data_IF_004644972700
#
_entry.id   IF_004644972700
#
_cell.length_a   1.000
_cell.length_b   1.000
_cell.length_c   1.000
_cell.angle_alpha   90.00
_cell.angle_beta   90.00
_cell.angle_gamma   90.00
#
_symmetry.space_group_name_H-M   'P 1'
#
loop_
_entity.id
_entity.type
_entity.pdbx_description
1 polymer ?
#
# COMPACT_ATOMS: atom_id res chain seq x y z
N UNK A 1 -7.20 21.98 10.58
CA UNK A 1 -7.20 21.80 9.21
C UNK A 1 -6.18 21.30 8.73
N UNK A 2 -6.46 19.78 7.95
CA UNK A 2 -5.09 19.56 7.53
C UNK A 2 -4.85 20.24 5.82
N UNK A 3 -3.85 21.19 5.90
CA UNK A 3 -3.02 21.67 4.85
C UNK A 3 -2.90 21.13 4.11
N UNK A 4 -3.48 20.75 2.40
CA UNK A 4 -3.87 20.17 1.55
C UNK A 4 -1.98 21.09 0.94
N UNK A 5 -1.10 19.85 1.16
CA UNK A 5 0.39 20.24 0.20
C UNK A 5 0.44 19.92 -0.92
N UNK A 6 0.85 20.62 -1.93
CA UNK A 6 1.09 21.14 -3.51
C UNK A 6 2.33 19.86 -3.56
N UNK A 7 2.47 19.15 -3.83
CA UNK A 7 3.43 17.50 -4.15
C UNK A 7 3.76 18.28 -5.54
N UNK A 8 3.95 19.06 -6.45
CA UNK A 8 4.46 19.50 -7.35
C UNK A 8 5.55 20.21 -7.54
N UNK A 9 5.83 20.45 -6.65
CA UNK A 9 7.40 21.66 -6.80
C UNK A 9 8.33 20.92 -5.73
N UNK A 10 9.67 21.28 -5.63
CA UNK A 10 10.46 21.35 -4.55
C UNK A 10 10.92 19.37 -4.63
N UNK A 11 11.62 18.43 -3.53
CA UNK A 11 11.88 17.53 -3.26
C UNK A 11 11.09 16.97 -2.96
N UNK A 12 10.49 15.98 -3.56
CA UNK A 12 9.07 15.04 -3.31
C UNK A 12 9.40 14.41 -2.01
N UNK A 13 10.53 13.75 -1.74
CA UNK A 13 10.31 12.63 -0.74
C UNK A 13 10.49 13.78 0.70
N UNK A 14 11.11 14.45 0.83
CA UNK A 14 11.22 15.71 1.93
C UNK A 14 9.32 16.28 2.09
N UNK A 15 8.51 16.61 1.02
CA UNK A 15 7.31 16.69 1.54
C UNK A 15 6.88 15.52 1.67
N UNK A 16 6.74 14.64 1.09
CA UNK A 16 5.56 13.11 1.93
C UNK A 16 6.53 12.97 2.81
N UNK A 17 7.97 12.80 3.37
CA UNK A 17 8.16 12.67 5.00
C UNK A 17 7.18 13.92 6.17
N UNK A 18 7.54 15.33 5.32
CA UNK A 18 7.18 16.40 6.23
C UNK A 18 5.45 16.03 6.58
N UNK A 19 5.23 15.62 5.82
CA UNK A 19 3.53 15.46 5.59
C UNK A 19 2.89 14.31 6.08
N UNK A 20 3.76 13.31 6.70
CA UNK A 20 3.81 12.15 7.39
C UNK A 20 3.15 12.63 8.98
N UNK A 21 3.49 14.25 9.11
CA UNK A 21 3.58 15.01 10.21
C UNK A 21 3.91 13.94 11.43
N UNK A 22 5.13 13.44 11.56
CA UNK A 22 5.85 12.30 12.79
C UNK A 22 6.50 13.52 13.71
N UNK A 23 5.62 13.44 15.09
CA UNK A 23 6.58 14.59 16.20
C UNK A 23 8.23 14.08 16.22
N UNK A 24 8.38 15.36 16.60
CA UNK A 24 10.04 15.62 16.78
C UNK A 24 10.65 14.40 17.76
N UNK A 25 9.73 13.98 18.74
CA UNK A 25 10.06 12.60 19.71
C UNK A 25 9.90 11.18 19.42
N UNK A 26 9.63 11.16 18.04
CA UNK A 26 10.11 10.29 17.50
C UNK A 26 10.66 10.31 16.21
N UNK A 27 11.71 11.21 16.62
CA UNK A 27 12.98 11.39 15.33
C UNK A 27 13.93 10.65 15.76
N UNK A 28 14.77 9.33 15.21
CA UNK A 28 15.82 9.22 15.28
C UNK A 28 17.29 9.02 14.48
N UNK A 29 16.57 9.86 13.09
CA UNK A 29 17.98 10.25 12.22
C UNK A 29 18.57 9.44 11.86
N UNK A 30 19.34 7.96 12.61
CA UNK A 30 20.53 7.43 12.45
C UNK A 30 20.69 6.84 11.08
N UNK A 31 21.96 6.47 10.46
CA UNK A 31 21.96 5.86 9.80
C UNK A 31 22.63 4.15 9.64
N UNK A 32 21.82 3.66 8.90
CA UNK A 32 22.18 2.45 8.87
C UNK A 32 23.31 1.56 7.44
N UNK A 33 24.64 1.44 8.12
CA UNK A 33 25.57 1.27 7.15
C UNK A 33 25.36 -0.03 6.10
N UNK A 34 25.29 0.01 4.98
CA UNK A 34 25.80 -1.74 4.59
C UNK A 34 26.31 -3.08 5.35
N UNK A 35 27.58 -2.37 5.95
CA UNK A 35 28.03 -2.90 6.40
C UNK A 35 27.39 -3.79 7.98
N UNK A 36 26.26 -3.34 8.52
CA UNK A 36 25.35 -3.50 9.69
C UNK A 36 24.30 -4.63 8.99
N UNK A 37 24.22 -4.06 8.04
CA UNK A 37 23.02 -5.01 7.03
C UNK A 37 23.78 -6.07 6.72
N UNK A 38 24.73 -6.17 6.51
CA UNK A 38 25.51 -7.78 6.09
C UNK A 38 26.30 -8.30 6.26
N UNK A 39 26.43 -7.58 7.91
CA UNK A 39 27.26 -8.67 8.98
C UNK A 39 26.47 -8.85 10.27
N UNK A 40 25.15 -8.46 10.00
CA UNK A 40 23.96 -8.64 10.99
C UNK A 40 22.70 -9.66 11.08
N UNK A 41 23.33 -10.15 9.88
CA UNK A 41 21.84 -10.73 8.94
C UNK A 41 22.42 -11.74 8.02
N UNK A 42 21.54 -12.94 8.22
CA UNK A 42 21.69 -14.42 7.91
C UNK A 42 20.93 -13.93 6.28
N UNK A 43 21.61 -12.98 5.25
CA UNK A 43 21.24 -12.95 3.98
C UNK A 43 21.57 -13.83 2.23
N UNK A 44 20.47 -13.73 1.48
CA UNK A 44 21.12 -15.12 0.70
C UNK A 44 21.80 -14.04 -0.17
N UNK A 45 22.27 -14.71 -1.32
CA UNK A 45 23.56 -14.23 -2.10
C UNK A 45 22.99 -13.37 -2.98
N UNK A 46 21.28 -13.26 -3.28
CA UNK A 46 20.84 -12.05 -3.87
C UNK A 46 20.56 -10.96 -3.15
N UNK A 47 20.47 -11.58 -1.81
CA UNK A 47 20.21 -9.78 -0.93
C UNK A 47 21.08 -9.26 -0.98
N UNK A 48 22.50 -10.07 -0.40
CA UNK A 48 23.76 -9.28 -0.44
C UNK A 48 24.34 -8.73 -1.66
N UNK A 49 23.73 -8.80 -2.91
CA UNK A 49 23.75 -8.54 -4.17
C UNK A 49 23.69 -7.14 -4.40
N UNK A 50 21.59 -7.08 -4.07
CA UNK A 50 21.11 -5.85 -3.67
C UNK A 50 21.56 -5.32 -2.81
N UNK A 51 21.96 -5.25 -1.92
CA UNK A 51 22.50 -4.45 -0.62
C UNK A 51 23.81 -3.56 -1.59
N UNK A 52 24.37 -4.25 -1.67
CA UNK A 52 25.98 -3.80 -2.76
C UNK A 52 25.58 -2.91 -3.76
N UNK A 53 24.74 -3.30 -4.77
CA UNK A 53 24.57 -3.03 -6.44
C UNK A 53 23.73 -2.17 -6.14
N UNK A 54 22.72 -2.07 -5.46
CA UNK A 54 21.11 -1.49 -5.54
C UNK A 54 21.09 -0.41 -4.50
N UNK A 55 21.15 -0.65 -3.49
CA UNK A 55 21.09 0.28 -1.86
C UNK A 55 22.21 1.54 -2.47
N UNK A 56 22.28 2.62 -1.91
CA UNK A 56 23.50 3.70 -1.90
C UNK A 56 23.17 4.43 -0.55
N UNK A 57 22.14 4.20 0.14
CA UNK A 57 21.78 4.78 2.18
C UNK A 57 20.55 4.40 2.13
N UNK A 58 20.92 4.08 3.61
CA UNK A 58 19.44 3.62 4.47
C UNK A 58 19.68 4.60 5.66
N UNK A 59 19.06 5.11 5.85
CA UNK A 59 18.48 5.93 7.03
C UNK A 59 16.78 5.93 7.80
N UNK A 60 17.57 5.72 9.05
CA UNK A 60 16.54 5.13 9.68
C UNK A 60 15.66 6.45 10.59
N UNK A 61 14.57 6.88 10.23
CA UNK A 61 14.41 8.61 9.94
C UNK A 61 13.15 8.27 11.48
N UNK A 62 12.33 7.47 12.07
CA UNK A 62 11.51 7.51 13.11
C UNK A 62 11.44 6.05 13.49
N UNK A 63 10.95 6.35 15.19
CA UNK A 63 10.45 4.88 15.72
C UNK A 63 9.41 5.58 16.16
N UNK A 64 7.98 4.95 16.31
CA UNK A 64 6.68 5.31 16.83
C UNK A 64 6.66 3.77 17.91
N UNK A 65 6.75 4.77 19.49
CA UNK A 65 6.33 3.82 20.63
C UNK A 65 5.66 3.97 21.27
N UNK A 66 5.45 3.48 22.06
CA UNK A 66 4.09 3.52 22.96
C UNK A 66 4.40 4.64 23.77
N UNK A 67 5.89 5.48 24.47
CA UNK A 67 6.24 6.51 25.33
C UNK A 67 6.51 7.55 23.81
N UNK A 68 6.11 7.52 22.98
CA UNK A 68 6.51 8.92 22.07
C UNK A 68 5.32 9.50 21.56
N UNK A 69 4.18 8.00 21.18
CA UNK A 69 2.41 8.62 21.08
C UNK A 69 1.75 8.14 22.03
N UNK A 70 2.11 8.06 22.94
CA UNK A 70 0.85 7.59 23.59
C UNK A 70 -0.34 6.51 23.08
N UNK A 71 0.07 5.55 21.94
CA UNK A 71 -0.48 4.61 21.72
C UNK A 71 -0.17 3.63 22.22
N UNK A 72 -1.20 2.32 22.65
CA UNK A 72 -1.13 0.81 22.95
C UNK A 72 -0.70 0.94 22.07
N UNK A 73 0.33 -0.64 22.68
CA UNK A 73 1.02 -2.03 21.81
C UNK A 73 -0.18 -2.96 21.57
N UNK A 74 -0.61 -3.53 21.10
CA UNK A 74 -0.90 -4.32 20.24
C UNK A 74 -0.38 -6.13 20.25
N UNK A 75 -1.13 -7.10 21.01
CA UNK A 75 0.07 -8.45 21.10
C UNK A 75 -1.24 -9.53 20.95
N UNK A 76 -1.26 -10.46 20.58
CA UNK A 76 -1.83 -11.40 20.78
C UNK A 76 -0.90 -12.93 20.31
N UNK A 77 -1.23 -14.12 20.10
CA UNK A 77 -0.49 -15.53 19.75
C UNK A 77 0.07 -15.35 18.54
N UNK A 78 -0.59 -14.49 17.98
CA UNK A 78 -0.69 -14.67 16.28
C UNK A 78 0.30 -12.83 15.28
N UNK A 79 0.12 -12.03 16.33
CA UNK A 79 0.27 -10.50 16.09
C UNK A 79 1.08 -9.89 16.93
N UNK A 80 2.01 -9.37 16.54
CA UNK A 80 2.77 -8.21 17.51
C UNK A 80 2.84 -6.75 16.84
N UNK A 81 2.47 -6.04 17.31
CA UNK A 81 2.85 -4.41 17.05
C UNK A 81 3.03 -3.56 18.40
N UNK A 82 4.10 -3.53 18.19
CA UNK A 82 4.88 -2.83 19.70
C UNK A 82 5.11 -1.44 19.41
N UNK A 83 5.68 -1.38 18.19
CA UNK A 83 6.62 -0.15 17.74
C UNK A 83 5.69 -0.15 16.07
N UNK A 84 6.27 0.93 15.39
CA UNK A 84 6.25 1.36 13.70
C UNK A 84 7.49 1.89 13.40
N UNK A 85 8.37 1.36 12.59
CA UNK A 85 9.99 2.08 11.90
C UNK A 85 9.30 2.73 10.74
N UNK A 86 10.54 3.87 10.70
CA UNK A 86 9.92 4.92 9.39
C UNK A 86 11.36 4.56 8.48
N UNK A 87 11.65 4.47 7.55
CA UNK A 87 12.96 3.79 6.93
C UNK A 87 12.72 5.12 5.67
N UNK A 88 13.93 5.60 5.52
CA UNK A 88 14.38 5.60 3.75
C UNK A 88 15.70 5.05 3.67
N UNK A 89 15.16 4.61 2.25
CA UNK A 89 16.27 3.38 1.06
C UNK A 89 16.15 4.38 0.48
N UNK A 90 17.67 5.30 -0.17
CA UNK A 90 17.91 5.62 -1.30
C UNK A 90 18.61 4.51 -2.09
N UNK A 91 18.18 4.66 -3.34
CA UNK A 91 18.67 3.78 -4.34
C UNK A 91 19.76 3.94 -5.45
N UNK A 92 20.61 3.77 -5.51
CA UNK A 92 21.68 4.07 -6.84
C UNK A 92 21.21 4.57 -7.67
N UNK A 93 21.64 5.65 -8.42
CA UNK A 93 20.97 6.04 -9.45
C UNK A 93 21.17 5.70 -10.75
N UNK A 94 20.51 4.48 -11.23
CA UNK A 94 20.22 3.71 -12.43
C UNK A 94 18.92 3.28 -12.55
N UNK A 95 18.28 3.29 -13.60
CA UNK A 95 17.01 3.18 -13.68
C UNK A 95 16.83 1.40 -14.15
N UNK A 96 17.70 0.98 -14.25
CA UNK A 96 17.45 -0.50 -14.07
C UNK A 96 17.25 -0.93 -12.58
N UNK A 97 17.68 0.30 -11.49
CA UNK A 97 16.99 -0.28 -10.62
C UNK A 97 15.69 0.13 -9.97
N UNK A 98 15.37 0.34 -10.54
CA UNK A 98 13.71 0.93 -10.82
C UNK A 98 12.90 -0.40 -10.80
N UNK A 99 13.23 -0.94 -11.52
CA UNK A 99 12.58 -2.65 -11.59
C UNK A 99 13.23 -3.97 -10.03
N UNK A 100 14.11 -2.81 -9.53
CA UNK A 100 14.37 -3.92 -7.91
C UNK A 100 13.27 -3.09 -6.55
N UNK A 101 12.32 -2.75 -6.84
CA UNK A 101 11.49 -1.66 -6.28
C UNK A 101 11.29 -3.18 -4.86
N UNK A 102 10.37 -4.39 -5.47
CA UNK A 102 9.61 -4.93 -4.62
C UNK A 102 10.82 -6.09 -4.09
N UNK A 103 11.93 -6.10 -4.88
CA UNK A 103 12.75 -7.08 -4.12
C UNK A 103 13.93 -6.23 -3.26
N UNK A 104 13.81 -4.89 -2.99
CA UNK A 104 14.65 -4.37 -2.15
C UNK A 104 13.38 -3.78 -0.67
N UNK A 105 12.37 -3.79 -1.40
CA UNK A 105 10.73 -3.50 -0.25
C UNK A 105 11.20 -4.84 0.54
N UNK A 106 11.06 -6.31 0.36
CA UNK A 106 11.12 -7.64 1.07
C UNK A 106 12.36 -7.58 1.79
N UNK A 107 13.40 -6.84 1.79
CA UNK A 107 14.98 -7.31 2.22
C UNK A 107 14.46 -6.54 3.14
N UNK A 108 14.01 -4.76 3.33
CA UNK A 108 13.87 -4.16 3.97
C UNK A 108 12.85 -4.94 5.46
N UNK A 109 11.91 -5.15 4.96
CA UNK A 109 10.68 -5.61 5.53
C UNK A 109 10.97 -6.99 6.45
N UNK A 110 11.85 -7.43 5.90
CA UNK A 110 12.36 -8.94 6.47
C UNK A 110 13.35 -8.49 7.62
N UNK A 111 14.41 -7.66 7.19
CA UNK A 111 15.18 -7.04 8.28
C UNK A 111 14.82 -6.72 9.31
N UNK A 112 14.05 -5.56 9.65
CA UNK A 112 13.27 -5.00 10.56
C UNK A 112 12.24 -6.13 11.28
N UNK A 113 12.33 -6.15 12.73
CA UNK A 113 11.51 -6.84 13.20
C UNK A 113 10.09 -6.83 13.71
N UNK A 114 9.68 -5.25 12.89
CA UNK A 114 8.42 -4.65 13.13
C UNK A 114 7.78 -4.17 12.05
N UNK A 115 6.65 -3.67 12.28
CA UNK A 115 6.08 -3.17 11.01
C UNK A 115 6.82 -1.70 10.55
N UNK A 116 7.15 -1.49 9.12
CA UNK A 116 8.05 -0.49 8.61
C UNK A 116 6.89 0.20 7.42
N UNK A 117 7.12 1.48 7.81
CA UNK A 117 6.55 2.51 6.85
C UNK A 117 8.26 2.72 5.91
N UNK A 118 8.33 1.91 4.96
CA UNK A 118 9.29 2.64 3.59
C UNK A 118 9.31 3.11 3.05
N UNK A 119 9.94 4.13 2.72
CA UNK A 119 10.33 4.85 1.95
C UNK A 119 11.70 4.82 1.04
N UNK A 120 11.01 4.54 -0.27
CA UNK A 120 12.53 4.43 -1.06
C UNK A 120 12.30 5.17 -2.24
N UNK A 121 13.61 5.58 -2.49
CA UNK A 121 13.56 7.21 -2.34
C UNK A 121 14.82 6.45 -4.29
N UNK A 122 14.93 6.55 -5.77
CA UNK A 122 15.13 6.64 -6.76
C UNK A 122 15.36 7.91 -7.60
N UNK A 123 16.27 8.89 -7.53
CA UNK A 123 16.01 9.61 -8.58
C UNK A 123 15.36 10.51 -8.48
N UNK A 124 14.75 11.50 -7.44
CA UNK A 124 14.13 12.35 -6.77
C UNK A 124 12.62 11.65 -6.88
N UNK A 125 12.62 10.52 -7.13
CA UNK A 125 10.93 9.20 -7.44
C UNK A 125 11.14 9.03 -6.30
N UNK A 126 9.80 8.80 -5.36
CA UNK A 126 9.70 7.99 -4.03
C UNK A 126 8.16 7.23 -4.09
N UNK A 127 9.03 5.77 -3.57
CA UNK A 127 7.84 4.42 -3.58
C UNK A 127 7.97 3.95 -1.84
N UNK A 128 6.61 4.17 -1.67
CA UNK A 128 5.95 3.52 0.03
C UNK A 128 5.96 2.20 -0.41
N UNK A 129 6.05 1.62 0.85
CA UNK A 129 6.03 0.24 1.26
C UNK A 129 5.74 0.01 2.08
N UNK A 130 5.15 -0.83 2.49
CA UNK A 130 3.99 -1.37 3.84
C UNK A 130 3.89 -2.81 3.65
N UNK A 131 4.29 -3.59 4.82
CA UNK A 131 3.95 -5.06 5.17
C UNK A 131 3.53 -5.58 6.19
N UNK A 132 1.97 -6.51 6.06
CA UNK A 132 1.93 -7.57 7.23
C UNK A 132 2.39 -8.24 7.44
N UNK A 133 2.95 -8.29 9.06
CA UNK A 133 3.25 -9.30 9.45
C UNK A 133 2.88 -10.14 10.98
N UNK A 134 3.33 -11.10 11.40
CA UNK A 134 2.61 -12.10 11.76
C UNK A 134 3.57 -12.79 12.73
N UNK A 135 3.43 -13.62 13.52
CA UNK A 135 4.47 -14.51 14.45
C UNK A 135 3.93 -15.92 13.64
N UNK A 136 5.79 -16.44 13.45
CA UNK A 136 5.09 -17.33 13.26
C UNK A 136 4.87 -18.65 14.27
N UNK A 137 4.30 -19.74 13.91
CA UNK A 137 3.28 -20.32 14.90
C UNK A 137 4.23 -21.51 14.70
N UNK A 138 5.41 -22.26 14.12
CA UNK A 138 6.51 -22.85 14.41
C UNK A 138 7.65 -22.27 15.34
N UNK A 139 7.62 -21.04 15.43
CA UNK A 139 8.60 -20.65 16.19
C UNK A 139 9.00 -19.23 16.37
N UNK A 140 8.05 -19.01 17.39
CA UNK A 140 7.55 -17.11 17.86
C UNK A 140 9.22 -16.53 18.13
N UNK A 141 10.03 -17.18 17.78
CA UNK A 141 11.15 -16.06 17.69
C UNK A 141 11.18 -15.05 16.35
N UNK A 142 10.72 -15.55 15.03
CA UNK A 142 10.13 -15.27 14.17
C UNK A 142 9.11 -14.43 13.20
N UNK A 143 9.16 -13.66 12.94
CA UNK A 143 7.98 -12.82 12.00
C UNK A 143 7.97 -13.62 11.03
N UNK A 144 7.02 -13.40 10.13
CA UNK A 144 6.12 -14.07 9.04
C UNK A 144 5.73 -12.95 7.97
N UNK A 145 6.07 -12.47 6.94
CA UNK A 145 5.60 -11.53 6.56
C UNK A 145 4.38 -11.73 5.68
N UNK A 146 2.98 -12.05 5.61
CA UNK A 146 1.73 -12.53 4.88
C UNK A 146 1.58 -11.53 3.45
N UNK A 147 1.82 -10.19 3.24
CA UNK A 147 1.78 -9.41 2.40
C UNK A 147 2.39 -8.50 2.15
N UNK A 148 3.21 -7.58 1.00
CA UNK A 148 3.33 -7.00 0.72
C UNK A 148 2.81 -6.14 -0.30
N UNK A 149 2.53 -4.26 0.47
CA UNK A 149 1.77 -3.42 -0.24
C UNK A 149 2.54 -2.63 -0.65
N UNK A 150 2.68 -2.28 -1.86
CA UNK A 150 3.93 -1.45 -2.68
C UNK A 150 3.31 -0.26 -3.29
N UNK A 151 3.65 1.00 -3.18
CA UNK A 151 2.90 1.82 -4.18
C UNK A 151 3.91 1.61 -5.67
N UNK A 152 3.39 2.21 -6.73
CA UNK A 152 4.09 2.77 -7.96
C UNK A 152 5.11 4.02 -7.51
N UNK A 153 5.71 4.05 -8.71
CA UNK A 153 7.21 4.88 -7.70
C UNK A 153 6.69 6.72 -8.38
N UNK A 154 6.34 7.66 -7.52
CA UNK A 154 5.90 8.86 -7.22
C UNK A 154 6.89 9.61 -7.86
N UNK A 155 6.45 10.44 -9.12
CA UNK A 155 7.55 11.70 -10.10
C UNK A 155 6.57 12.97 -9.82
N UNK A 156 7.50 13.90 -9.45
CA UNK A 156 6.54 15.26 -9.73
C UNK A 156 6.06 15.56 -10.64
N UNK A 157 6.72 15.30 -11.88
CA UNK A 157 5.70 15.41 -13.19
C UNK A 157 5.09 14.95 -13.66
N UNK A 158 4.99 13.54 -12.88
CA UNK A 158 3.63 12.40 -13.73
C UNK A 158 2.48 12.83 -12.79
N UNK A 159 2.42 13.13 -11.50
CA UNK A 159 1.54 12.99 -9.98
C UNK A 159 0.28 13.29 -10.51
N UNK A 160 -0.28 12.29 -10.98
CA UNK A 160 -2.02 12.11 -10.95
C UNK A 160 -3.00 12.84 -10.18
N UNK A 161 -4.57 12.95 -10.16
CA UNK A 161 -5.35 13.32 -8.70
C UNK A 161 -5.12 12.45 -7.92
N UNK A 162 -5.57 11.38 -8.14
CA UNK A 162 -5.84 10.26 -7.15
C UNK A 162 -4.37 10.11 -6.62
N UNK A 163 -3.08 10.09 -6.86
CA UNK A 163 -1.58 10.38 -6.27
C UNK A 163 -1.82 11.28 -5.34
N UNK A 164 -1.89 12.67 -5.40
CA UNK A 164 -1.95 13.43 -4.71
C UNK A 164 -2.92 13.61 -3.83
N UNK A 165 -4.11 12.89 -3.45
CA UNK A 165 -5.04 12.72 -2.59
C UNK A 165 -4.78 11.97 -1.99
N UNK A 166 -4.37 10.84 -2.36
CA UNK A 166 -3.64 9.51 -1.48
C UNK A 166 -2.47 10.11 -0.62
N UNK A 167 -1.24 10.88 -1.36
CA UNK A 167 -0.04 11.81 -0.62
C UNK A 167 -0.95 12.06 0.30
N UNK A 168 -1.58 13.61 0.52
CA UNK A 168 -2.47 14.18 1.14
C UNK A 168 -3.23 13.24 2.47
N UNK A 169 -3.62 12.11 2.52
CA UNK A 169 -4.12 11.29 3.27
C UNK A 169 -3.17 10.59 3.54
N UNK A 170 -1.99 9.92 3.66
CA UNK A 170 -1.04 9.20 4.07
C UNK A 170 -0.48 9.94 5.44
N UNK A 171 -1.25 10.30 6.07
CA UNK A 171 -0.62 11.13 7.32
C UNK A 171 -0.72 10.48 9.00
N UNK A 172 0.23 10.87 9.86
CA UNK A 172 -0.34 9.98 11.10
C UNK A 172 -1.39 10.82 11.98
N UNK A 173 -1.82 11.92 10.79
CA UNK A 173 -3.14 13.05 11.74
C UNK A 173 -4.66 12.17 11.40
N UNK A 174 -4.63 10.95 10.91
CA UNK A 174 -5.89 10.52 10.02
C UNK A 174 -5.79 8.85 10.13
N UNK A 175 -4.89 8.41 11.48
CA UNK A 175 -4.79 7.21 11.68
C UNK A 175 -5.25 6.67 12.71
N UNK A 176 -6.26 5.77 12.57
CA UNK A 176 -6.70 5.34 14.16
C UNK A 176 -5.14 5.34 15.28
N UNK A 177 -5.53 5.77 16.39
CA UNK A 177 -4.46 5.71 17.95
C UNK A 177 -5.18 4.62 18.73
N UNK A 178 -5.72 3.92 18.38
CA UNK A 178 -6.30 3.15 19.36
C UNK A 178 -5.67 2.21 20.13
N UNK A 179 -4.56 1.92 18.97
CA UNK A 179 -3.28 0.73 19.09
C UNK A 179 -2.51 0.42 18.09
N UNK A 180 -1.37 0.36 18.41
CA UNK A 180 -0.61 -0.09 16.78
C UNK A 180 -0.89 -0.52 15.51
N UNK A 181 -1.69 -1.69 16.22
CA UNK A 181 -2.51 -2.78 15.00
C UNK A 181 -3.20 -1.95 13.79
N UNK A 182 -4.40 -0.99 14.69
CA UNK A 182 -5.08 -0.66 13.92
C UNK A 182 -4.61 1.13 13.44
N UNK A 183 -3.98 1.66 13.76
CA UNK A 183 -2.43 2.74 13.20
C UNK A 183 -2.01 2.36 11.87
N UNK A 184 -1.36 1.03 12.02
CA UNK A 184 -0.78 0.53 10.97
C UNK A 184 -1.61 0.53 9.58
N UNK A 185 -2.87 -0.64 9.93
CA UNK A 185 -3.61 -1.13 9.03
C UNK A 185 -4.42 0.28 8.55
N UNK A 186 -4.64 1.48 8.75
CA UNK A 186 -5.17 2.64 8.35
C UNK A 186 -4.10 3.09 7.35
N UNK A 187 -2.38 3.15 7.47
CA UNK A 187 -1.62 3.00 6.36
C UNK A 187 -2.03 2.24 5.85
N UNK A 188 -2.11 1.12 5.63
CA UNK A 188 -2.43 0.08 4.41
C UNK A 188 -3.72 0.34 3.63
N UNK A 189 -4.60 0.58 4.66
CA UNK A 189 -5.92 0.72 3.72
C UNK A 189 -6.02 2.25 2.81
N UNK A 190 -5.21 3.10 3.39
CA UNK A 190 -4.95 4.46 2.36
C UNK A 190 -3.94 3.56 1.12
N UNK A 191 -3.20 2.65 1.25
CA UNK A 191 -2.61 2.47 -0.01
C UNK A 191 -3.49 1.46 -1.05
N UNK A 192 -4.15 0.91 -0.62
CA UNK A 192 -5.03 -0.13 -0.92
C UNK A 192 -6.15 0.45 -1.72
N UNK A 193 -6.56 1.99 -0.97
CA UNK A 193 -7.52 3.20 -1.37
C UNK A 193 -7.09 3.71 -2.71
N UNK A 194 -5.86 3.90 -2.90
CA UNK A 194 -4.74 4.36 -4.06
C UNK A 194 -4.63 3.08 -5.08
N UNK A 195 -4.54 2.22 -4.92
CA UNK A 195 -4.47 0.91 -5.88
C UNK A 195 -5.54 1.00 -6.52
N UNK A 196 -6.88 0.85 -5.57
CA UNK A 196 -8.48 0.59 -5.91
C UNK A 196 -8.60 2.08 -7.00
N UNK A 197 -8.10 3.05 -6.64
CA UNK A 197 -8.25 4.43 -7.63
C UNK A 197 -8.15 4.07 -8.72
N UNK A 198 -7.03 3.53 -9.13
CA UNK A 198 -6.21 3.86 -10.45
C UNK A 198 -7.24 2.45 -11.66
N UNK A 199 -8.30 1.67 -10.65
CA UNK A 199 -9.10 0.68 -11.34
C UNK A 199 -10.72 1.81 -11.77
N UNK A 200 -10.56 2.45 -10.56
CA UNK A 200 -12.01 3.48 -10.43
C UNK A 200 -11.95 4.85 -11.16
N UNK A 201 -10.67 4.76 -11.13
CA UNK A 201 -10.59 6.63 -11.64
C UNK A 201 -10.70 7.51 -10.17
N UNK A 202 -11.13 7.15 -8.79
CA UNK A 202 -10.98 8.21 -7.95
C UNK A 202 -10.41 7.94 -6.55
N UNK A 203 -10.04 8.65 -5.98
CA UNK A 203 -9.11 8.18 -4.57
C UNK A 203 -10.29 8.27 -3.80
N UNK A 204 -11.04 7.05 -2.57
CA UNK A 204 -11.58 7.56 -1.65
C UNK A 204 -11.25 7.44 -0.41
N UNK A 205 -11.52 8.35 0.11
CA UNK A 205 -10.69 8.34 1.83
C UNK A 205 -11.62 7.88 2.37
N UNK A 206 -11.43 7.27 4.04
CA UNK A 206 -12.35 6.84 4.95
C UNK A 206 -12.99 7.84 5.75
N UNK A 207 -12.99 9.15 5.45
CA UNK A 207 -13.13 9.83 6.16
C UNK A 207 -14.80 10.50 5.08
N UNK A 208 -14.37 10.33 3.68
CA UNK A 208 -15.59 10.53 3.07
C UNK A 208 -16.57 9.06 2.52
N UNK A 209 -15.80 7.90 2.80
CA UNK A 209 -16.60 6.83 2.97
C UNK A 209 -17.31 6.50 3.80
N UNK A 210 -17.32 7.47 5.01
CA UNK A 210 -18.13 7.46 6.55
C UNK A 210 -19.19 8.47 6.23
N UNK A 211 -18.84 9.12 6.06
CA UNK A 211 -19.75 10.35 5.48
C UNK A 211 -20.85 9.89 4.49
N UNK A 212 -20.75 9.35 3.46
CA UNK A 212 -21.51 8.61 2.59
C UNK A 212 -22.73 7.81 3.41
N UNK A 213 -22.25 7.14 4.27
CA UNK A 213 -22.92 6.31 5.36
C UNK A 213 -24.21 6.82 6.38
N UNK A 214 -23.57 8.50 6.34
CA UNK A 214 -24.64 9.32 7.44
C UNK A 214 -25.09 10.03 6.67
N UNK A 215 -24.99 10.55 5.60
CA UNK A 215 -25.67 11.29 4.75
C UNK A 215 -27.23 10.08 4.32
N UNK A 216 -27.22 8.87 4.11
CA UNK A 216 -27.73 7.97 3.26
C UNK A 216 -28.93 7.62 4.49
N UNK A 217 -28.24 7.63 5.98
CA UNK A 217 -29.09 7.83 7.31
C UNK A 217 -29.99 8.38 7.38
N UNK A 218 -29.92 9.66 6.62
CA UNK A 218 -30.62 10.86 6.96
C UNK A 218 -31.68 11.23 6.35
N UNK A 219 -31.72 10.50 4.81
CA UNK A 219 -32.73 10.87 4.05
C UNK A 219 -33.63 9.56 4.52
N UNK A 220 -34.00 8.40 5.17
CA UNK A 220 -35.05 7.75 5.25
C UNK A 220 -36.19 8.18 6.10
N UNK A 221 -36.47 9.48 5.87
CA UNK A 221 -38.15 9.78 6.98
C UNK A 221 -39.11 9.82 5.73
N UNK A 222 -39.28 8.55 4.81
CA UNK A 222 -40.90 8.22 4.36
C UNK A 222 -40.81 6.94 3.68
N UNK A 223 -41.67 5.95 3.65
CA UNK A 223 -41.93 4.84 3.38
C UNK A 223 -41.94 4.68 1.89
N UNK A 224 -41.22 3.43 1.89
CA UNK A 224 -41.18 2.54 1.41
C UNK A 224 -40.71 1.02 0.94
N UNK A 225 -41.06 0.14 1.49
CA UNK A 225 -40.23 -1.39 1.61
C UNK A 225 -39.81 -1.77 -0.02
N UNK A 226 -38.32 -1.23 0.07
CA UNK A 226 -37.34 -1.81 -0.52
C UNK A 226 -36.00 -2.27 -0.51
N UNK A 227 -35.78 -3.57 -0.75
CA UNK A 227 -34.53 -3.96 0.48
C UNK A 227 -33.09 -3.09 -0.11
N UNK A 228 -33.24 -2.48 1.26
CA UNK A 228 -31.86 -1.48 1.31
C UNK A 228 -30.48 -2.68 1.91
N UNK A 229 -29.88 -3.42 1.09
CA UNK A 229 -28.56 -3.99 1.32
C UNK A 229 -27.38 -3.24 0.67
N UNK A 230 -27.49 -2.63 0.03
CA UNK A 230 -26.22 -1.90 -0.04
C UNK A 230 -25.58 -0.88 0.70
N UNK A 231 -25.52 -1.06 1.76
CA UNK A 231 -24.33 -1.06 2.50
C UNK A 231 -22.65 -1.59 2.55
N UNK A 232 -21.89 -0.83 2.14
CA UNK A 232 -20.60 -1.15 1.43
C UNK A 232 -20.02 -2.44 2.05
N UNK A 233 -20.09 -3.47 1.42
CA UNK A 233 -19.38 -5.06 1.83
C UNK A 233 -17.79 -4.67 1.73
N UNK A 234 -17.07 -3.65 0.69
CA UNK A 234 -16.24 -2.89 0.77
C UNK A 234 -15.56 -2.85 2.25
N UNK A 235 -16.13 -1.97 3.12
CA UNK A 235 -15.50 -1.24 3.88
C UNK A 235 -15.77 -2.52 5.31
N UNK A 236 -16.09 -2.74 5.47
CA UNK A 236 -16.03 -4.04 6.56
C UNK A 236 -15.32 -5.16 6.53
N UNK A 237 -14.68 -5.49 5.18
CA UNK A 237 -13.72 -6.33 4.47
C UNK A 237 -12.56 -5.99 5.48
N UNK A 238 -11.52 -7.19 5.62
CA UNK A 238 -9.78 -6.72 5.69
C UNK A 238 -9.53 -6.39 4.59
N UNK A 239 -8.35 -5.72 5.37
CA UNK A 239 -7.20 -5.91 3.90
C UNK A 239 -6.51 -6.37 3.43
N UNK A 240 -6.74 -7.60 3.93
CA UNK A 240 -6.08 -8.87 3.62
C UNK A 240 -7.43 -9.01 2.41
N UNK A 241 -8.31 -9.39 2.68
CA UNK A 241 -9.83 -9.72 1.64
C UNK A 241 -9.70 -8.46 0.33
N UNK A 242 -9.60 -7.54 0.59
CA UNK A 242 -9.54 -5.75 -0.41
C UNK A 242 -7.93 -6.62 -1.00
N UNK A 243 -6.81 -6.85 -0.77
CA UNK A 243 -5.86 -7.07 -1.30
C UNK A 243 -6.14 -8.45 -2.32
N UNK A 244 -6.71 -9.23 -1.42
CA UNK A 244 -6.99 -10.67 -2.77
C UNK A 244 -7.80 -10.32 -3.75
N UNK A 245 -8.81 -9.38 -3.53
CA UNK A 245 -9.52 -8.96 -4.57
C UNK A 245 -9.20 -8.07 -5.88
N UNK A 246 -8.34 -7.40 -5.02
CA UNK A 246 -7.35 -6.46 -5.81
C UNK A 246 -6.51 -6.93 -7.34
N UNK A 247 -5.77 -8.54 -6.62
CA UNK A 247 -5.23 -9.41 -7.31
C UNK A 247 -5.80 -9.97 -7.73
N UNK A 248 -7.14 -10.41 -8.10
CA UNK A 248 -7.67 -11.57 -8.31
C UNK A 248 -8.28 -10.12 -9.96
N UNK A 249 -8.84 -9.21 -9.56
CA UNK A 249 -8.95 -8.12 -10.35
C UNK A 249 -7.73 -7.74 -11.22
N UNK A 250 -6.82 -7.38 -11.15
CA UNK A 250 -5.21 -7.37 -11.96
C UNK A 250 -5.30 -8.81 -12.83
N UNK A 251 -5.56 -10.00 -12.51
CA UNK A 251 -5.29 -10.80 -13.24
C UNK A 251 -6.08 -10.62 -14.28
N UNK A 252 -7.86 -10.87 -13.56
CA UNK A 252 -8.87 -10.58 -15.03
C UNK A 252 -9.06 -9.53 -16.04
N UNK A 253 -8.00 -8.33 -15.62
CA UNK A 253 -7.25 -7.25 -16.37
C UNK A 253 -6.60 -7.97 -17.38
N UNK A 254 -5.09 -8.48 -16.98
CA UNK A 254 -4.19 -8.44 -17.75
C UNK A 254 -4.65 -9.93 -18.50
N UNK A 255 -5.53 -11.11 -18.38
CA UNK A 255 -6.36 -11.91 -19.04
C UNK A 255 -7.39 -11.52 -20.03
N UNK A 256 -8.21 -10.31 -19.86
CA UNK A 256 -8.72 -9.54 -20.74
C UNK A 256 -8.16 -8.72 -21.89
N UNK A 257 -7.01 -8.28 -21.34
CA UNK A 257 -5.85 -7.94 -22.50
C UNK A 257 -5.19 -8.93 -23.38
N UNK A 258 -4.81 -9.80 -22.92
CA UNK A 258 -4.28 -10.99 -23.67
C UNK A 258 -5.35 -11.28 -24.38
N UNK A 259 -6.64 -11.60 -24.16
CA UNK A 259 -7.99 -11.85 -24.88
C UNK A 259 -8.36 -11.26 -26.61
N UNK A 260 -7.96 -9.90 -26.07
CA UNK A 260 -7.87 -8.42 -26.86
C UNK A 260 -7.05 -8.84 -28.23
N UNK A 261 -5.95 -8.72 -27.58
CA UNK A 261 -4.73 -9.02 -28.34
C UNK A 261 -4.50 -10.39 -29.38
N UNK A 262 -4.96 -11.80 -28.70
CA UNK A 262 -5.56 -12.60 -29.68
C UNK A 262 -6.84 -11.87 -30.51
N UNK A 263 -7.88 -11.25 -30.03
CA UNK A 263 -8.72 -11.40 -30.64
C UNK A 263 -8.28 -10.33 -32.06
N UNK A 264 -7.37 -9.37 -31.85
CA UNK A 264 -6.56 -8.27 -33.14
C UNK A 264 -6.22 -9.25 -34.08
N UNK A 265 -5.22 -10.30 -33.95
CA UNK A 265 -4.80 -11.01 -34.62
C UNK A 265 -5.56 -12.57 -35.12
N UNK A 266 -6.46 -13.05 -35.00
CA UNK A 266 -7.43 -13.72 -34.98
C UNK A 266 -8.44 -13.44 -36.40
N UNK A 267 -8.14 -14.62 -37.51
CA UNK A 267 -8.74 -14.24 -38.57
C UNK A 267 -10.17 -15.13 -39.35
N UNK A 268 -9.76 -16.30 -38.34
CA UNK A 268 -10.94 -17.36 -38.38
C UNK A 268 -12.40 -16.62 -37.59
N UNK A 269 -13.76 -16.77 -38.08
CA UNK A 269 -14.47 -16.14 -37.11
C UNK A 269 -15.50 -17.15 -36.34
N UNK A 270 -14.84 -18.15 -36.09
CA UNK A 270 -15.24 -19.44 -35.28
C UNK A 270 -14.23 -18.46 -34.05
N UNK A 271 -13.06 -18.79 -33.93
CA UNK A 271 -12.28 -18.68 -32.82
C UNK A 271 -12.39 -17.19 -32.07
N UNK A 272 -12.76 -16.37 -33.49
CA UNK A 272 -13.02 -14.78 -33.04
C UNK A 272 -14.18 -14.93 -31.84
N UNK A 273 -15.31 -15.51 -32.93
CA UNK A 273 -16.82 -15.62 -31.72
C UNK A 273 -16.48 -16.41 -30.21
N UNK A 274 -15.61 -16.97 -30.13
CA UNK A 274 -15.29 -17.77 -28.97
C UNK A 274 -14.41 -17.10 -27.88
N UNK A 275 -13.78 -16.43 -28.34
CA UNK A 275 -12.30 -15.64 -27.89
C UNK A 275 -13.45 -14.40 -27.45
N UNK A 276 -14.79 -13.60 -28.24
CA UNK A 276 -15.40 -12.70 -27.53
C UNK A 276 -16.40 -13.36 -26.82
N UNK A 277 -16.90 -14.00 -26.72
CA UNK A 277 -17.63 -14.94 -25.42
C UNK A 277 -16.82 -15.05 -23.98
N UNK A 278 -15.94 -15.45 -24.03
CA UNK A 278 -14.46 -15.18 -23.40
C UNK A 278 -14.44 -13.68 -22.69
N UNK A 279 -14.21 -12.95 -23.78
CA UNK A 279 -14.36 -11.43 -23.40
C UNK A 279 -15.36 -10.77 -22.66
N UNK A 280 -16.38 -11.15 -22.73
CA UNK A 280 -17.64 -10.75 -22.10
C UNK A 280 -17.64 -11.63 -20.38
N UNK A 281 -17.24 -13.02 -20.32
CA UNK A 281 -17.35 -13.68 -19.25
C UNK A 281 -16.38 -12.89 -18.54
N UNK A 282 -15.02 -12.71 -18.91
CA UNK A 282 -14.06 -11.66 -18.21
C UNK A 282 -14.35 -10.32 -17.68
N UNK A 283 -15.23 -9.72 -18.47
CA UNK A 283 -15.93 -8.42 -18.58
C UNK A 283 -16.98 -8.27 -16.91
N UNK A 284 -17.72 -9.32 -17.45
CA UNK A 284 -18.90 -9.87 -16.16
C UNK A 284 -17.99 -10.18 -15.14
N UNK A 285 -16.97 -11.19 -15.03
CA UNK A 285 -16.33 -10.82 -13.48
C UNK A 285 -15.30 -9.60 -12.85
N UNK A 286 -14.99 -8.84 -13.78
CA UNK A 286 -14.52 -7.58 -13.71
C UNK A 286 -15.52 -6.95 -12.84
N UNK A 287 -16.83 -6.67 -13.98
CA UNK A 287 -18.12 -6.04 -12.76
C UNK A 287 -18.58 -6.09 -11.83
N UNK A 288 -18.12 -7.86 -11.61
CA UNK A 288 -18.95 -8.17 -10.17
C UNK A 288 -18.05 -8.07 -8.77
N UNK A 289 -16.86 -8.24 -9.58
CA UNK A 289 -15.58 -7.33 -8.65
C UNK A 289 -15.43 -5.80 -8.45
N UNK A 290 -15.75 -5.17 -9.19
CA UNK A 290 -16.00 -3.63 -8.99
C UNK A 290 -17.20 -3.25 -8.07
N UNK A 291 -18.33 -4.21 -8.39
CA UNK A 291 -19.39 -3.77 -7.48
C UNK A 291 -19.23 -4.29 -6.49
N UNK A 292 -17.92 -4.86 -5.44
CA UNK A 292 -17.87 -5.02 -4.16
C UNK A 292 -16.97 -4.42 -3.74
N UNK A 293 -16.48 -3.20 -4.46
CA UNK A 293 -15.45 -1.77 -3.99
C UNK A 293 -16.55 -0.55 -3.84
N UNK A 294 -17.73 -0.46 -4.72
CA UNK A 294 -18.97 0.40 -4.57
C UNK A 294 -19.72 0.30 -3.52
#
# INVERSE_FOLDING_TARGET
MSNIIDFRSGNLFDKVYEHLALPKSTLLGTRITKRMILENNDLSSSDKRLVNDVVQSVEWLNTLKAETLNIPTYITETIEYIEVAVLKVSLKIDQTNRGKLKSTAKLFHTLIPYPVILLLELNEEIAISLADKRINQADSSKLVIEHFYNSQWFDVAGLNSNEIEFLNDFTLKKVSSVNYYELYQNFISMLLALETSYILGSYSTKSSRNNNISKNKLSSSQEDKVDNSDNSLFNEMSNEEKSNLLKELTSLEAELTNIKNKLKKEVQMNEKLHLNVQARRVKQAISAIISQFV
#
